data_IF_872773606680
#
_entry.id   IF_872773606680
#
_cell.length_a   1.000
_cell.length_b   1.000
_cell.length_c   1.000
_cell.angle_alpha   90.00
_cell.angle_beta   90.00
_cell.angle_gamma   90.00
#
_symmetry.space_group_name_H-M   'P 1'
#
loop_
_entity.id
_entity.type
_entity.pdbx_description
1 polymer ?
#
# COMPACT_ATOMS: atom_id res chain seq x y z
N UNK A 1 3.86 13.39 8.12
CA UNK A 1 3.71 12.09 7.75
C UNK A 1 2.50 10.98 8.26
N UNK A 2 1.94 10.37 7.77
CA UNK A 2 1.19 9.56 8.17
C UNK A 2 2.14 8.25 8.53
N UNK A 3 1.79 7.67 9.37
CA UNK A 3 2.89 6.21 9.98
C UNK A 3 2.28 5.24 8.96
N UNK A 4 2.83 4.61 8.71
CA UNK A 4 1.81 3.07 7.89
C UNK A 4 1.49 2.36 8.25
N UNK A 5 -0.11 2.13 7.70
CA UNK A 5 -0.95 0.87 8.36
C UNK A 5 -0.47 -0.58 7.94
N UNK A 6 0.54 -0.66 6.89
CA UNK A 6 0.95 -1.83 6.54
C UNK A 6 2.02 -2.61 6.98
N UNK A 7 3.29 -1.73 7.39
CA UNK A 7 4.45 -2.39 7.89
C UNK A 7 4.60 -1.51 9.14
N UNK A 8 5.19 -2.34 10.73
CA UNK A 8 5.50 -1.69 11.93
C UNK A 8 6.61 -1.30 11.67
N UNK A 9 7.60 -1.66 11.27
CA UNK A 9 9.30 -1.75 10.73
C UNK A 9 9.76 -0.95 9.92
N UNK A 10 9.97 0.34 9.86
CA UNK A 10 10.60 1.13 8.91
C UNK A 10 11.75 0.21 8.13
N UNK A 11 12.72 -0.30 9.02
CA UNK A 11 13.50 -1.08 8.76
C UNK A 11 14.21 -2.29 8.25
N UNK A 12 12.05 -2.74 7.40
CA UNK A 12 12.32 -3.67 6.72
C UNK A 12 11.55 -3.79 5.41
N UNK A 13 12.18 -4.11 4.31
CA UNK A 13 12.09 -4.45 3.06
C UNK A 13 10.59 -5.07 2.64
N UNK A 14 9.68 -4.52 2.46
CA UNK A 14 7.95 -5.48 2.20
C UNK A 14 8.28 -6.68 1.62
N UNK A 15 9.36 -6.72 0.58
CA UNK A 15 9.84 -7.84 -0.16
C UNK A 15 10.52 -8.55 0.56
N UNK A 16 10.21 -9.89 1.70
CA UNK A 16 11.01 -10.32 2.49
C UNK A 16 11.60 -11.59 1.36
N UNK A 17 11.76 -11.58 0.07
CA UNK A 17 12.48 -12.89 -0.31
C UNK A 17 14.08 -13.10 -0.80
N UNK A 18 14.41 -12.27 0.19
CA UNK A 18 16.27 -12.58 0.62
C UNK A 18 16.65 -11.49 -0.65
N UNK A 19 16.67 -11.39 -1.65
CA UNK A 19 17.28 -10.77 -2.75
C UNK A 19 17.38 -8.81 -2.47
N UNK A 20 16.56 -8.72 -1.31
CA UNK A 20 16.93 -6.76 -0.78
C UNK A 20 18.72 -6.78 -1.70
N UNK A 21 18.32 -5.33 -1.56
CA UNK A 21 19.92 -4.86 -1.72
C UNK A 21 19.68 -2.58 -1.49
N UNK A 22 20.99 -2.45 -0.78
CA UNK A 22 20.18 -1.27 -0.63
C UNK A 22 20.01 -0.49 0.25
N UNK A 23 19.60 0.93 0.61
CA UNK A 23 19.06 1.60 1.60
C UNK A 23 17.26 1.08 1.14
N UNK A 24 16.73 1.62 2.47
CA UNK A 24 15.37 1.24 2.26
C UNK A 24 14.59 2.57 2.04
N UNK A 25 13.75 2.90 1.32
CA UNK A 25 13.16 3.83 0.87
C UNK A 25 11.39 3.71 0.96
N UNK A 26 10.80 5.19 1.67
CA UNK A 26 9.45 5.05 1.91
C UNK A 26 9.11 5.14 0.10
N UNK A 27 7.63 4.21 -0.13
CA UNK A 27 6.62 3.98 -1.23
C UNK A 27 5.59 4.17 -0.72
N UNK A 28 4.52 5.53 -1.28
CA UNK A 28 3.32 5.33 -1.77
C UNK A 28 2.92 4.41 -2.29
N UNK A 29 2.12 3.43 -2.02
CA UNK A 29 1.51 2.36 -2.55
C UNK A 29 0.81 2.88 -3.69
N UNK A 30 -0.43 3.91 -3.46
CA UNK A 30 -1.20 4.14 -4.42
C UNK A 30 -0.72 5.74 -5.10
N UNK A 31 -0.36 5.57 -6.14
CA UNK A 31 0.04 7.17 -6.89
C UNK A 31 -0.78 7.28 -7.68
N UNK A 32 0.16 8.77 -8.21
CA UNK A 32 -0.62 8.96 -9.54
C UNK A 32 -1.35 10.25 -9.16
N UNK A 33 -2.26 11.08 -9.72
CA UNK A 33 -2.94 12.38 -9.86
C UNK A 33 -3.54 12.32 -8.63
N UNK A 34 -3.34 13.03 -7.45
CA UNK A 34 -4.02 12.94 -6.68
C UNK A 34 -3.85 12.18 -5.32
N UNK A 35 -3.59 10.40 -5.40
CA UNK A 35 -3.27 9.30 -4.98
C UNK A 35 -2.15 9.78 -4.07
N UNK A 36 -1.23 10.01 -4.28
CA UNK A 36 0.18 10.24 -3.32
C UNK A 36 -0.68 10.85 -2.20
N UNK A 37 -0.76 11.99 -2.35
CA UNK A 37 -1.48 12.71 -1.13
C UNK A 37 -2.34 11.61 -0.17
N UNK A 38 -3.42 11.01 -0.87
CA UNK A 38 -3.80 10.27 -0.17
C UNK A 38 -3.24 8.98 0.33
N UNK A 39 -2.42 8.56 0.06
CA UNK A 39 -1.75 7.48 0.40
C UNK A 39 -0.93 8.31 2.03
N UNK A 40 0.10 9.16 1.85
CA UNK A 40 0.71 9.68 2.30
C UNK A 40 -0.43 9.98 3.88
N UNK A 41 -1.52 10.72 3.65
CA UNK A 41 -2.48 10.89 4.46
C UNK A 41 -2.99 9.55 5.41
N UNK A 42 -3.51 8.78 4.51
CA UNK A 42 -3.95 7.44 5.18
C UNK A 42 -3.35 6.32 5.83
N UNK A 43 -1.98 6.62 5.56
CA UNK A 43 -0.55 6.07 6.19
C UNK A 43 -0.19 4.80 5.04
N UNK A 44 -0.70 4.91 3.16
CA UNK A 44 -0.82 3.76 2.79
C UNK A 44 0.80 3.48 1.79
N UNK A 45 2.20 3.84 2.68
CA UNK A 45 3.27 3.91 2.84
C UNK A 45 3.58 2.26 2.74
N UNK A 46 4.75 1.99 2.28
CA UNK A 46 5.89 0.56 2.83
C UNK A 46 7.05 1.00 2.51
N UNK A 47 8.23 0.37 2.60
CA UNK A 47 9.34 0.58 2.73
C UNK A 47 9.79 -0.85 2.03
N UNK A 48 10.72 -0.15 0.72
CA UNK A 48 11.27 -0.89 -0.48
C UNK A 48 12.58 -0.54 -0.35
N UNK A 49 13.48 -1.40 -0.29
CA UNK A 49 15.06 -1.44 -1.13
C UNK A 49 14.95 -0.82 -1.86
N UNK A 50 16.35 -0.62 -2.04
CA UNK A 50 16.39 0.04 -3.63
C UNK A 50 16.35 -0.64 -5.22
N UNK A 51 16.70 -2.21 -4.76
CA UNK A 51 16.69 -3.20 -5.70
C UNK A 51 14.33 -3.27 -6.05
N UNK A 52 14.10 -3.29 -5.31
CA UNK A 52 12.43 -3.70 -5.17
C UNK A 52 11.74 -2.34 -5.62
N UNK A 53 12.65 -1.34 -5.22
CA UNK A 53 12.01 -0.10 -5.51
C UNK A 53 12.38 0.56 -6.93
N UNK A 54 13.59 0.90 -7.22
CA UNK A 54 13.95 1.44 -8.63
C UNK A 54 14.47 0.18 -9.29
N UNK A 55 14.74 -1.27 -8.73
CA UNK A 55 15.31 -1.83 -9.72
C UNK A 55 14.44 -2.38 -11.05
N UNK A 56 15.50 -3.00 -12.14
CA UNK A 56 14.44 -3.75 -13.25
C UNK A 56 12.66 -4.57 -12.69
N UNK A 57 12.89 -5.36 -11.58
CA UNK A 57 11.93 -5.97 -10.52
C UNK A 57 10.94 -5.40 -10.19
N UNK A 58 11.67 -4.24 -9.59
CA UNK A 58 11.34 -3.24 -8.45
C UNK A 58 9.66 -2.29 -9.58
N UNK A 59 8.93 -1.75 -8.32
CA UNK A 59 7.89 -1.31 -8.50
C UNK A 59 7.42 -0.31 -9.93
N UNK A 60 9.24 0.41 -9.94
CA UNK A 60 9.50 1.51 -10.94
C UNK A 60 9.73 0.85 -11.85
N UNK A 61 10.52 -0.20 -11.98
CA UNK A 61 11.07 -0.88 -12.79
C UNK A 61 10.35 -1.47 -14.22
N UNK A 62 10.91 -2.11 -15.33
CA UNK A 62 10.51 -2.53 -16.73
C UNK A 62 9.65 -4.18 -16.07
N UNK A 63 9.43 -4.55 -15.19
CA UNK A 63 9.10 -6.10 -14.95
C UNK A 63 8.36 -6.28 -13.74
N UNK A 64 8.12 -4.68 -12.77
CA UNK A 64 7.20 -4.32 -11.71
C UNK A 64 5.68 -4.25 -11.47
N UNK A 65 5.27 -4.38 -12.13
CA UNK A 65 3.94 -4.17 -12.63
C UNK A 65 3.30 -5.41 -11.35
N UNK A 66 3.40 -6.52 -11.15
CA UNK A 66 3.16 -7.37 -10.92
C UNK A 66 3.05 -7.11 -8.71
N UNK A 67 4.33 -6.55 -8.39
CA UNK A 67 4.64 -6.24 -7.33
C UNK A 67 4.17 -4.97 -7.20
N UNK A 68 4.13 -4.37 -7.87
CA UNK A 68 2.86 -2.70 -8.00
C UNK A 68 2.02 -3.23 -7.57
N UNK A 69 1.02 -4.26 -8.41
CA UNK A 69 -0.08 -4.63 -7.64
C UNK A 69 -0.46 -5.33 -6.80
N UNK A 70 0.74 -6.31 -5.91
CA UNK A 70 0.21 -6.91 -4.61
C UNK A 70 1.12 -5.65 -4.09
N UNK A 71 1.34 -4.52 -4.24
CA UNK A 71 1.63 -3.29 -2.97
C UNK A 71 0.28 -3.09 -2.50
N UNK A 72 -0.57 -2.88 -3.97
CA UNK A 72 -2.09 -1.56 -3.55
C UNK A 72 -2.81 -2.90 -3.66
N UNK A 73 -2.93 -4.37 -3.70
CA UNK A 73 -3.64 -5.46 -2.77
C UNK A 73 -4.18 -4.90 -1.32
N UNK A 74 -2.27 -4.95 -0.81
CA UNK A 74 -2.28 -5.20 0.29
C UNK A 74 -2.89 -3.70 0.97
N UNK A 75 -2.37 -2.86 0.55
CA UNK A 75 -2.58 -1.59 1.11
C UNK A 75 -4.22 -1.38 1.19
N UNK A 76 -5.15 -1.51 -0.22
CA UNK A 76 -6.57 -1.71 -0.04
C UNK A 76 -6.92 -2.70 1.41
N UNK A 77 -6.45 -3.94 1.14
CA UNK A 77 -6.64 -4.93 2.07
C UNK A 77 -6.84 -4.23 3.57
N UNK A 78 -5.20 -3.48 3.83
CA UNK A 78 -5.16 -2.86 5.40
C UNK A 78 -6.04 -1.92 5.86
N UNK A 79 -6.50 -0.91 4.59
CA UNK A 79 -7.23 0.13 5.29
C UNK A 79 -8.56 -0.19 5.22
N UNK A 80 -9.25 -1.03 4.40
CA UNK A 80 -10.23 -2.17 4.82
C UNK A 80 -10.43 -2.84 5.98
N UNK A 81 -9.47 -3.25 6.29
CA UNK A 81 -9.65 -3.93 7.83
C UNK A 81 -9.66 -2.74 8.89
N UNK A 82 -8.66 -1.80 8.55
CA UNK A 82 -8.98 -0.74 9.77
C UNK A 82 -10.14 -0.21 10.02
N UNK A 83 -10.79 0.28 8.59
CA UNK A 83 -12.36 0.83 8.54
C UNK A 83 -13.02 -0.25 9.52
N UNK A 84 -12.96 -1.41 9.12
CA UNK A 84 -14.06 -2.76 9.30
C UNK A 84 -14.01 -2.32 11.26
N UNK A 85 -12.70 -2.53 11.85
CA UNK A 85 -12.46 -2.10 13.19
C UNK A 85 -12.87 -1.33 13.53
N UNK A 86 -13.03 -0.15 12.56
CA UNK A 86 -13.22 1.19 13.42
C UNK A 86 -14.79 1.37 13.76
N UNK A 87 -15.64 0.49 13.19
CA UNK A 87 -17.32 0.37 13.15
C UNK A 87 -17.72 -1.11 13.47
N UNK A 88 -17.55 -1.46 14.47
CA UNK A 88 -17.72 -2.98 15.00
C UNK A 88 -19.08 -3.22 15.03
N UNK A 89 -20.03 -2.47 15.26
CA UNK A 89 -21.22 -2.58 15.00
C UNK A 89 -22.48 -2.44 13.70
N UNK A 90 -21.30 -2.07 12.48
CA UNK A 90 -21.72 -1.81 11.11
C UNK A 90 -22.16 -2.96 10.88
N UNK A 91 -23.74 -2.88 10.28
CA UNK A 91 -24.05 -4.09 9.35
C UNK A 91 -23.28 -3.87 8.22
N UNK A 92 -22.84 -4.98 7.31
CA UNK A 92 -21.99 -4.85 6.01
C UNK A 92 -20.93 -3.70 5.73
N UNK A 93 -20.07 -3.83 6.72
CA UNK A 93 -18.73 -3.30 7.30
C UNK A 93 -18.08 -3.83 5.99
N UNK A 94 -18.00 -4.79 5.93
CA UNK A 94 -16.66 -5.06 4.33
C UNK A 94 -17.60 -4.28 3.24
N UNK A 95 -18.42 -4.27 2.76
CA UNK A 95 -19.13 -3.79 1.69
C UNK A 95 -19.29 -2.17 1.87
N UNK A 96 -19.30 -1.41 3.40
CA UNK A 96 -19.09 -0.51 3.62
C UNK A 96 -17.59 0.18 3.21
N UNK A 97 -16.69 -0.73 3.45
CA UNK A 97 -15.13 -0.33 3.34
C UNK A 97 -14.98 -0.16 2.11
N UNK A 98 -15.45 -1.20 1.19
CA UNK A 98 -15.28 -1.14 -0.03
C UNK A 98 -15.71 -0.34 -0.44
N UNK A 99 -16.94 0.36 -0.43
CA UNK A 99 -17.57 1.58 -1.21
C UNK A 99 -16.38 2.93 -1.20
N UNK A 100 -16.59 2.92 0.39
CA UNK A 100 -15.75 4.04 1.10
C UNK A 100 -14.30 4.06 0.47
N UNK A 101 -13.63 3.01 0.21
CA UNK A 101 -11.95 2.53 -0.50
C UNK A 101 -12.48 3.53 -2.19
N UNK A 102 -13.04 2.77 -2.75
CA UNK A 102 -13.80 3.38 -4.08
C UNK A 102 -14.10 4.81 -4.26
N UNK A 103 -14.96 5.10 -3.35
CA UNK A 103 -14.66 7.02 -3.23
C UNK A 103 -13.86 7.47 -2.85
N UNK A 104 -13.01 6.88 -2.41
CA UNK A 104 -11.39 7.34 -1.83
C UNK A 104 -10.66 7.68 -3.03
N UNK A 105 -10.82 6.45 -3.22
CA UNK A 105 -9.18 6.26 -4.70
C UNK A 105 -9.51 6.38 -6.32
N UNK A 106 -11.16 6.07 -6.06
CA UNK A 106 -11.54 6.13 -7.51
C UNK A 106 -11.28 4.63 -8.44
N UNK A 107 -10.34 3.40 -7.55
CA UNK A 107 -10.04 2.30 -8.64
C UNK A 107 -10.10 0.96 -7.04
N UNK A 108 -10.91 0.25 -7.41
CA UNK A 108 -10.69 -0.92 -6.63
C UNK A 108 -9.68 -1.90 -7.15
N UNK A 109 -8.72 -2.48 -6.60
CA UNK A 109 -7.60 -3.38 -6.81
C UNK A 109 -7.98 -5.04 -6.39
N UNK A 110 -9.20 -5.17 -5.47
CA UNK A 110 -9.48 -6.51 -5.30
C UNK A 110 -10.57 -7.55 -5.67
#
# INVERSE_FOLDING_TARGET
>A
MAKSIIQDDPTVCFCMDGECSGVLEEHHCIYGRGRRRISDREGLVVYLCSFHHRGTKGVHGKYGADLSLQIKMAAQEAWEQKYIESYPYENHAEEAAREEWIRMMGVNYL
#
